data_IF_694884787594
#
_entry.id   IF_694884787594
#
_cell.length_a   1.000
_cell.length_b   1.000
_cell.length_c   1.000
_cell.angle_alpha   90.00
_cell.angle_beta   90.00
_cell.angle_gamma   90.00
#
_symmetry.space_group_name_H-M   'P 1'
#
loop_
_entity.id
_entity.type
_entity.pdbx_description
1 polymer ?
#
# COMPACT_ATOMS: atom_id res chain seq x y z
N UNK A 1 3.58 -11.91 -1.42
CA UNK A 1 3.33 -10.59 -1.89
C UNK A 1 4.57 -10.14 -2.19
N UNK A 2 5.99 -10.82 -1.93
CA UNK A 2 7.43 -10.29 -1.84
C UNK A 2 7.16 -11.22 -2.98
N UNK A 3 7.05 -12.24 -4.09
CA UNK A 3 7.65 -12.82 -4.88
C UNK A 3 6.44 -12.12 -6.31
N UNK A 4 5.63 -11.31 -5.85
CA UNK A 4 5.17 -10.84 -6.86
C UNK A 4 5.46 -9.49 -7.75
N UNK A 5 6.56 -9.19 -7.19
CA UNK A 5 6.90 -8.12 -8.21
C UNK A 5 8.36 -8.38 -9.07
N UNK A 6 8.94 -7.85 -9.89
CA UNK A 6 9.81 -8.32 -10.60
C UNK A 6 11.11 -8.08 -9.55
N UNK A 7 11.62 -9.40 -9.92
CA UNK A 7 12.95 -9.48 -8.84
C UNK A 7 14.16 -8.43 -9.16
N UNK A 8 14.06 -7.02 -9.85
CA UNK A 8 14.77 -6.11 -9.96
C UNK A 8 14.06 -5.04 -9.03
N UNK A 9 12.85 -5.08 -8.65
CA UNK A 9 12.41 -4.09 -7.35
C UNK A 9 13.09 -3.75 -6.36
N UNK A 10 13.61 -3.26 -6.00
CA UNK A 10 13.98 -2.81 -4.57
C UNK A 10 12.70 -2.49 -4.07
N UNK A 11 12.79 -2.58 -2.36
CA UNK A 11 11.79 -2.19 -1.23
C UNK A 11 12.51 -1.28 -0.48
N UNK A 12 12.00 0.25 -0.19
CA UNK A 12 12.71 1.05 0.53
C UNK A 12 11.68 1.44 2.01
N UNK A 13 12.24 2.08 2.63
CA UNK A 13 11.48 2.36 3.92
C UNK A 13 11.13 3.69 3.41
N UNK A 14 10.11 4.64 3.02
CA UNK A 14 9.06 5.45 2.91
C UNK A 14 8.70 6.27 4.23
N UNK A 15 9.42 6.86 4.73
CA UNK A 15 8.69 7.39 6.29
C UNK A 15 8.33 8.72 6.27
N UNK A 16 8.01 9.04 5.09
CA UNK A 16 7.17 9.91 4.64
C UNK A 16 5.81 9.95 5.08
N UNK A 17 5.52 8.48 4.87
CA UNK A 17 4.11 7.81 5.14
C UNK A 17 3.97 6.35 6.07
N UNK A 18 5.12 6.48 6.70
CA UNK A 18 5.43 4.71 7.78
C UNK A 18 5.13 3.87 6.47
N UNK A 19 5.27 3.69 5.81
CA UNK A 19 5.52 2.61 5.09
C UNK A 19 6.91 1.79 4.12
N UNK A 20 6.33 0.86 3.36
CA UNK A 20 7.72 0.36 2.73
C UNK A 20 7.23 0.53 1.16
N UNK A 21 8.06 1.28 0.53
CA UNK A 21 7.72 1.37 -0.71
C UNK A 21 8.06 0.84 -1.74
N UNK A 22 8.35 -0.20 -3.17
CA UNK A 22 9.16 -0.39 -4.66
C UNK A 22 8.26 0.25 -5.65
N UNK A 23 9.48 0.39 -6.55
CA UNK A 23 8.81 1.09 -7.56
C UNK A 23 8.65 0.03 -8.96
N UNK A 24 7.66 -0.64 -9.96
CA UNK A 24 7.83 -0.84 -10.90
C UNK A 24 7.04 -0.38 -12.16
N UNK A 25 7.66 -0.89 -13.89
CA UNK A 25 7.16 -0.82 -15.14
C UNK A 25 5.71 -1.11 -15.07
N UNK A 26 4.98 -0.30 -15.45
CA UNK A 26 3.69 -0.62 -16.19
C UNK A 26 3.60 -1.79 -16.96
N UNK A 27 4.91 -2.61 -17.41
CA UNK A 27 4.26 -3.69 -18.18
C UNK A 27 4.54 -5.18 -17.14
N UNK A 28 4.54 -4.58 -15.66
CA UNK A 28 4.24 -5.74 -14.65
C UNK A 28 2.76 -5.36 -14.08
N UNK A 29 2.37 -4.45 -14.17
CA UNK A 29 1.41 -3.97 -13.97
C UNK A 29 -0.05 -5.30 -13.56
N UNK A 30 -0.39 -5.50 -14.62
CA UNK A 30 -1.61 -6.70 -14.55
C UNK A 30 -1.57 -7.97 -13.62
N UNK A 31 0.03 -8.86 -13.48
CA UNK A 31 0.57 -9.70 -12.38
C UNK A 31 0.22 -8.99 -10.88
N UNK A 32 0.54 -7.91 -11.30
CA UNK A 32 0.70 -7.28 -9.55
C UNK A 32 -0.29 -6.93 -9.20
N UNK A 33 -1.33 -6.35 -9.86
CA UNK A 33 -2.41 -5.99 -9.83
C UNK A 33 -3.67 -6.83 -9.26
N UNK A 34 -3.09 -8.44 -10.20
CA UNK A 34 -3.98 -9.75 -9.76
C UNK A 34 -3.70 -10.03 -8.61
N UNK A 35 -2.63 -10.06 -8.43
CA UNK A 35 -1.86 -10.82 -6.84
C UNK A 35 -2.81 -9.64 -5.81
N UNK A 36 -3.10 -8.08 -5.84
CA UNK A 36 -3.08 -7.05 -5.12
C UNK A 36 -4.70 -7.85 -4.68
N UNK A 37 -5.39 -7.81 -5.91
CA UNK A 37 -6.71 -7.77 -5.62
C UNK A 37 -7.12 -10.11 -5.01
N UNK A 38 -6.11 -10.61 -4.90
CA UNK A 38 -6.37 -11.41 -4.44
C UNK A 38 -5.57 -11.70 -2.99
N UNK A 39 -5.08 -10.86 -2.49
CA UNK A 39 -4.55 -10.77 -1.61
C UNK A 39 -5.21 -9.98 -0.51
N UNK A 40 -6.52 -8.76 -1.31
CA UNK A 40 -6.98 -8.15 0.46
C UNK A 40 -8.27 -8.51 -0.77
N UNK A 41 -9.60 -8.20 0.35
CA UNK A 41 -10.55 -8.25 0.19
C UNK A 41 -11.18 -6.59 -0.12
N UNK A 42 -11.01 -5.69 0.02
CA UNK A 42 -11.03 -4.52 -0.10
C UNK A 42 -10.32 -3.67 -1.14
N UNK A 43 -11.50 -2.97 -2.48
CA UNK A 43 -10.46 -1.44 -3.00
C UNK A 43 -11.17 -0.48 -2.82
N UNK A 44 -10.34 0.55 -2.89
CA UNK A 44 -10.51 2.24 -2.12
C UNK A 44 -10.63 3.02 -3.66
N UNK A 45 -11.10 3.77 -4.52
CA UNK A 45 -10.29 4.40 -5.06
C UNK A 45 -11.13 5.89 -5.04
N UNK A 46 -10.33 7.11 -5.24
CA UNK A 46 -11.40 8.11 -4.89
C UNK A 46 -12.54 8.60 -5.00
N UNK A 47 -13.49 7.92 -5.77
CA UNK A 47 -14.59 7.71 -5.77
C UNK A 47 -15.35 6.83 -4.46
N UNK A 48 -15.17 5.55 -4.28
CA UNK A 48 -15.39 4.88 -2.89
C UNK A 48 -15.07 5.05 -2.29
N UNK A 49 -13.78 6.26 -1.61
CA UNK A 49 -13.23 6.11 -0.34
C UNK A 49 -14.17 7.42 0.46
N UNK A 50 -14.95 8.03 -0.13
CA UNK A 50 -15.85 9.26 0.09
C UNK A 50 -16.47 8.51 1.38
N UNK A 51 -16.88 7.44 1.01
CA UNK A 51 -17.95 5.99 1.28
C UNK A 51 -17.51 5.49 2.16
N UNK A 52 -16.04 5.48 2.55
CA UNK A 52 -15.41 4.20 3.38
C UNK A 52 -15.68 4.21 4.56
N UNK A 53 -15.53 3.26 5.77
CA UNK A 53 -15.44 4.13 7.17
C UNK A 53 -14.56 4.51 7.87
N UNK A 54 -15.02 5.48 8.74
CA UNK A 54 -13.62 6.43 9.20
C UNK A 54 -12.10 6.26 9.00
N UNK A 55 -12.06 4.75 10.06
CA UNK A 55 -10.34 4.13 10.10
C UNK A 55 -9.92 4.19 8.46
N UNK A 56 -10.89 3.65 7.40
CA UNK A 56 -10.34 3.50 6.06
C UNK A 56 -9.82 4.68 5.42
N UNK A 57 -10.86 5.92 5.93
CA UNK A 57 -10.41 7.41 5.44
C UNK A 57 -9.38 7.66 5.91
N UNK A 58 -8.81 8.06 7.32
CA UNK A 58 -7.78 8.13 8.03
C UNK A 58 -6.69 7.41 7.18
N UNK A 59 -7.03 6.21 6.77
CA UNK A 59 -5.65 5.46 6.26
C UNK A 59 -4.95 6.13 5.16
N UNK A 60 -6.54 6.29 4.00
CA UNK A 60 -6.49 6.89 3.31
C UNK A 60 -5.29 8.82 2.88
N UNK A 61 -5.85 9.41 4.13
CA UNK A 61 -5.34 10.46 4.98
C UNK A 61 -4.08 11.10 5.33
N UNK A 62 -4.14 9.68 5.63
CA UNK A 62 -2.02 9.22 6.10
C UNK A 62 -1.39 9.07 4.74
N UNK A 63 -1.57 8.73 4.21
CA UNK A 63 -0.73 8.41 2.76
C UNK A 63 -0.99 9.80 1.86
N UNK A 64 -1.79 11.10 1.88
CA UNK A 64 -1.85 12.14 1.35
C UNK A 64 -3.50 12.09 0.72
N UNK A 65 -4.14 10.95 0.76
CA UNK A 65 -5.39 11.21 -0.04
C UNK A 65 -5.13 10.11 -1.46
N UNK A 66 -6.35 9.77 -1.83
CA UNK A 66 -6.59 9.40 -3.22
C UNK A 66 -6.99 10.18 -4.77
N UNK A 67 -5.68 9.99 -5.39
CA UNK A 67 -6.14 10.41 -6.59
C UNK A 67 -6.53 9.86 -7.93
N UNK A 68 -6.73 10.59 -9.27
CA UNK A 68 -7.35 9.69 -9.98
C UNK A 68 -6.39 8.79 -10.12
N UNK A 69 -7.08 7.66 -10.23
CA UNK A 69 -6.00 6.52 -11.05
C UNK A 69 -5.15 6.00 -9.94
N UNK A 70 -5.32 6.32 -8.42
CA UNK A 70 -4.69 5.30 -7.54
C UNK A 70 -6.06 4.67 -7.12
N UNK A 71 -5.43 3.69 -6.15
CA UNK A 71 -6.22 2.91 -5.51
C UNK A 71 -5.32 1.92 -4.21
N UNK A 72 -6.30 1.82 -3.02
CA UNK A 72 -5.71 1.61 -1.84
C UNK A 72 -6.54 0.15 -1.62
N UNK A 73 -5.82 -0.69 -1.62
CA UNK A 73 -6.11 -2.31 -0.71
C UNK A 73 -6.23 -2.01 0.68
N UNK A 74 -7.04 -2.95 1.38
CA UNK A 74 -7.21 -3.04 2.61
C UNK A 74 -7.96 -4.56 2.65
N UNK A 75 -6.91 -5.29 3.73
CA UNK A 75 -7.84 -6.34 3.92
C UNK A 75 -8.80 -7.00 4.54
N UNK A 76 -9.59 -6.06 5.18
CA UNK A 76 -10.80 -5.93 6.30
C UNK A 76 -11.47 -4.04 5.80
N UNK A 77 -12.28 -4.49 5.83
CA UNK A 77 -13.27 -3.20 5.91
C UNK A 77 -13.11 -2.08 7.43
N UNK A 78 -11.87 -1.71 7.85
CA UNK A 78 -11.53 -1.05 8.66
C UNK A 78 -11.52 -1.50 10.09
N UNK A 79 -11.22 -2.81 10.96
CA UNK A 79 -11.59 -3.20 11.86
C UNK A 79 -9.63 -3.14 11.88
N UNK A 80 -9.69 -2.89 13.25
CA UNK A 80 -7.94 -2.81 13.57
C UNK A 80 -7.78 -4.40 13.81
N UNK A 81 -6.24 -4.83 13.42
CA UNK A 81 -5.11 -3.84 12.37
C UNK A 81 -5.63 -4.14 11.35
N UNK A 82 -5.65 -3.38 10.09
CA UNK A 82 -5.62 -3.03 8.86
C UNK A 82 -4.01 -3.12 8.25
N UNK A 83 -3.86 -4.54 7.16
CA UNK A 83 -2.84 -4.25 6.30
C UNK A 83 -3.60 -3.38 5.26
N UNK A 84 -2.53 -2.61 4.26
CA UNK A 84 -2.97 -1.38 3.49
C UNK A 84 -1.82 -1.98 2.04
N UNK A 85 -2.08 -1.52 0.67
CA UNK A 85 -1.35 -1.26 -0.19
C UNK A 85 -1.84 -0.30 -0.70
N UNK A 86 -1.10 0.58 -1.51
CA UNK A 86 -1.21 1.81 -1.77
C UNK A 86 -1.02 1.48 -3.46
N UNK A 87 -0.99 1.50 -4.71
CA UNK A 87 -1.22 1.58 -5.91
C UNK A 87 -0.86 2.77 -5.90
N UNK A 88 0.06 3.69 -7.13
CA UNK A 88 0.05 4.83 -7.38
C UNK A 88 0.88 5.00 -8.46
N UNK A 89 0.40 5.09 -9.61
CA UNK A 89 0.83 5.59 -11.11
C UNK A 89 1.67 7.19 -11.05
N UNK A 90 2.75 7.51 -11.41
CA UNK A 90 3.30 8.35 -11.73
C UNK A 90 2.83 9.29 -12.40
N UNK A 91 2.17 9.07 -13.32
CA UNK A 91 1.53 10.03 -14.83
C UNK A 91 2.11 10.02 -15.57
N UNK A 92 3.76 9.83 -15.92
CA UNK A 92 4.34 9.66 -16.77
C UNK A 92 4.28 8.35 -17.72
N UNK A 93 3.19 7.53 -17.57
CA UNK A 93 2.62 6.11 -18.19
C UNK A 93 3.73 5.03 -18.13
N UNK A 94 4.90 5.20 -17.83
CA UNK A 94 5.72 4.29 -17.45
C UNK A 94 5.98 3.70 -15.67
N UNK A 95 6.10 4.26 -15.19
CA UNK A 95 6.10 3.87 -13.44
C UNK A 95 5.11 3.88 -12.10
N UNK A 96 5.04 3.10 -11.49
CA UNK A 96 4.27 2.55 -10.35
C UNK A 96 4.77 2.43 -9.45
N UNK A 97 4.38 3.34 -8.38
CA UNK A 97 4.97 3.03 -7.12
C UNK A 97 3.88 2.23 -6.11
N UNK A 98 4.24 1.03 -5.66
CA UNK A 98 3.46 0.14 -4.78
C UNK A 98 3.58 0.74 -3.11
N UNK A 99 3.12 0.82 -2.12
CA UNK A 99 3.23 0.96 -0.86
C UNK A 99 2.49 0.14 -0.25
N UNK A 100 3.74 -0.57 0.95
CA UNK A 100 2.77 -1.24 1.98
C UNK A 100 2.48 -1.09 3.13
N UNK A 101 1.43 -0.93 3.85
CA UNK A 101 1.61 -0.57 5.41
C UNK A 101 0.91 -1.16 6.60
N UNK A 102 0.59 -0.75 7.92
CA UNK A 102 -0.25 -1.37 8.65
C UNK A 102 -0.88 -0.19 9.19
N UNK A 103 -1.80 -0.03 9.27
CA UNK A 103 -2.84 1.08 10.69
C UNK A 103 -3.18 0.19 11.84
N UNK A 104 -2.67 -0.33 12.92
CA UNK A 104 -2.45 -0.51 14.10
C UNK A 104 -2.68 0.38 15.02
N UNK A 105 -3.80 0.58 16.19
CA UNK A 105 -4.14 1.73 16.96
C UNK A 105 -3.25 1.31 18.34
N UNK A 106 -2.95 -0.18 18.48
CA UNK A 106 -2.25 -0.34 19.64
C UNK A 106 -0.87 -0.32 19.04
N UNK A 107 -0.24 -0.17 18.18
CA UNK A 107 1.32 0.08 17.62
C UNK A 107 1.83 1.45 17.89
N UNK A 108 2.94 1.70 17.84
CA UNK A 108 3.13 2.86 17.11
C UNK A 108 3.91 3.19 15.97
N UNK A 109 4.66 4.39 15.48
CA UNK A 109 4.97 4.12 14.19
C UNK A 109 5.73 3.18 13.77
N UNK A 110 7.12 3.37 14.78
CA UNK A 110 8.03 3.10 14.78
C UNK A 110 8.29 1.62 15.04
N UNK A 111 7.40 0.87 15.79
CA UNK A 111 7.00 -0.48 15.61
C UNK A 111 6.42 -1.40 14.70
N UNK A 112 5.07 -0.26 14.07
CA UNK A 112 4.66 -0.80 12.63
C UNK A 112 5.79 -0.91 11.65
N UNK A 113 6.61 -0.08 11.80
CA UNK A 113 7.65 -0.04 11.02
C UNK A 113 9.06 -0.90 10.80
N UNK A 114 9.21 -1.15 12.01
CA UNK A 114 10.01 -2.36 12.21
C UNK A 114 9.33 -3.60 11.67
N UNK A 115 8.21 -3.72 12.15
CA UNK A 115 7.52 -5.28 11.74
C UNK A 115 7.10 -4.90 10.17
N UNK A 116 6.82 -4.22 9.60
CA UNK A 116 7.00 -4.23 7.67
C UNK A 116 8.01 -4.66 7.26
N UNK A 117 9.25 -4.02 7.74
CA UNK A 117 10.17 -3.87 7.56
C UNK A 117 11.06 -5.66 7.67
N UNK A 118 10.94 -5.99 9.09
CA UNK A 118 11.17 -7.53 9.20
C UNK A 118 9.96 -8.78 8.57
N UNK A 119 9.09 -8.10 8.21
CA UNK A 119 7.90 -9.24 7.34
C UNK A 119 8.51 -8.82 5.92
N UNK A 120 8.99 -7.90 5.46
CA UNK A 120 9.82 -7.41 3.88
C UNK A 120 11.34 -8.14 4.33
N UNK A 121 11.82 -8.22 5.18
CA UNK A 121 13.55 -8.92 5.73
C UNK A 121 14.17 -7.93 4.53
N UNK A 122 13.71 -6.44 4.92
CA UNK A 122 14.53 -5.21 4.83
C UNK A 122 15.64 -5.28 6.07
N UNK A 123 17.58 -5.27 5.39
CA UNK A 123 18.16 -5.06 6.56
C UNK A 123 17.72 -3.19 6.81
N UNK A 124 17.31 -2.64 8.01
CA UNK A 124 17.09 -1.37 8.73
C UNK A 124 19.28 -1.27 9.26
#
# INVERSE_FOLDING_TARGET
>A
MKSVLPGSSVWELDDRFNTVVAAFERNSSEIIFSALKASFSQEWSKKTVRKAPAHIKSIADSISGIETGQIVFTTNGGADPVLFAAWWPWGDGINISLRIGVSDSSLNEEDKKNHLAEWLELNL
#
